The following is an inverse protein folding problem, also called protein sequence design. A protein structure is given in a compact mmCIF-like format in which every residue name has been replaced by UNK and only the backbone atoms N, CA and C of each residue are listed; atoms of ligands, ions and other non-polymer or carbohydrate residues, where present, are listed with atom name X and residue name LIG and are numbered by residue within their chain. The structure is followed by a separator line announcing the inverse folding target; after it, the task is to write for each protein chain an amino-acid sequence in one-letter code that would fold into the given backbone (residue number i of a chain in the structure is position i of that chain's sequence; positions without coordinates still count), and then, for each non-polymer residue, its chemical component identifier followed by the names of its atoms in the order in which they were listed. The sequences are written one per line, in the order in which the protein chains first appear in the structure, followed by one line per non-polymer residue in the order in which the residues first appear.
data_IF_665931139211
#
_entry.id   IF_665931139211
#
_cell.length_a   1.000
_cell.length_b   1.000
_cell.length_c   1.000
_cell.angle_alpha   90.00
_cell.angle_beta   90.00
_cell.angle_gamma   90.00
#
_symmetry.space_group_name_H-M   'P 1'
#
loop_
_entity.id
_entity.type
_entity.pdbx_description
1 polymer ?
#
# COMPACT_ATOMS: atom_id res chain seq x y z
N UNK A 1 -7.85 -0.26 -32.92
CA UNK A 1 -7.70 -1.69 -32.72
C UNK A 1 -8.15 -2.52 -32.63
N UNK A 2 -7.86 -3.55 -33.24
CA UNK A 2 -8.87 -5.30 -33.06
C UNK A 2 -9.22 -6.02 -31.78
N UNK A 3 -7.81 -5.91 -30.98
CA UNK A 3 -7.56 -6.23 -29.68
C UNK A 3 -6.44 -5.21 -28.52
N UNK A 4 -7.66 -5.13 -27.76
CA UNK A 4 -7.11 -4.40 -26.58
C UNK A 4 -6.59 -5.08 -25.52
N UNK A 5 -5.22 -4.78 -24.97
CA UNK A 5 -4.96 -5.64 -23.80
C UNK A 5 -4.69 -4.82 -22.28
N UNK A 6 -5.39 -5.04 -21.43
CA UNK A 6 -5.07 -4.09 -20.24
C UNK A 6 -4.53 -4.87 -19.06
N UNK A 7 -3.51 -4.58 -18.57
CA UNK A 7 -2.72 -5.42 -17.06
C UNK A 7 -3.33 -4.49 -16.08
N UNK A 8 -3.95 -4.87 -14.66
CA UNK A 8 -4.86 -4.21 -14.07
C UNK A 8 -5.19 -3.00 -14.17
N UNK A 9 -6.32 -2.71 -14.84
CA UNK A 9 -6.18 -0.98 -15.53
C UNK A 9 -6.97 -0.74 -14.14
N UNK A 10 -7.67 -1.32 -13.22
CA UNK A 10 -8.63 -0.42 -12.47
C UNK A 10 -7.98 -0.36 -11.03
N UNK A 11 -6.77 -0.43 -11.24
CA UNK A 11 -5.91 -0.14 -9.84
C UNK A 11 -5.72 1.46 -9.29
N UNK A 12 -5.53 1.93 -8.54
CA UNK A 12 -5.70 2.84 -7.41
C UNK A 12 -6.42 3.83 -8.42
N UNK A 13 -7.38 3.44 -8.95
CA UNK A 13 -8.64 4.15 -9.57
C UNK A 13 -9.80 4.62 -8.51
N UNK A 14 -10.47 5.59 -8.26
CA UNK A 14 -11.87 5.56 -7.34
C UNK A 14 -13.05 4.84 -8.28
N UNK A 15 -13.86 4.77 -7.29
CA UNK A 15 -15.61 3.99 -8.02
C UNK A 15 -15.60 5.07 -9.31
N UNK A 16 -15.82 5.83 -8.95
CA UNK A 16 -16.70 6.85 -10.80
C UNK A 16 -15.49 6.63 -11.87
N UNK A 17 -14.40 6.88 -11.37
CA UNK A 17 -13.29 6.48 -12.61
C UNK A 17 -13.40 5.08 -13.14
N UNK A 18 -13.52 3.94 -12.08
CA UNK A 18 -13.93 2.53 -12.39
C UNK A 18 -15.18 2.42 -13.05
N UNK A 19 -15.69 2.99 -13.02
CA UNK A 19 -17.35 2.68 -14.02
C UNK A 19 -17.17 3.17 -14.76
N UNK A 20 -17.04 4.69 -14.86
CA UNK A 20 -16.48 5.19 -16.55
C UNK A 20 -15.57 4.42 -17.29
N UNK A 21 -14.50 3.81 -16.82
CA UNK A 21 -14.12 3.29 -17.55
C UNK A 21 -14.68 1.11 -17.52
N UNK A 22 -14.92 1.05 -17.41
CA UNK A 22 -16.26 -0.11 -17.46
C UNK A 22 -17.13 0.28 -18.61
N UNK A 23 -17.74 1.34 -18.63
CA UNK A 23 -18.48 1.75 -19.60
C UNK A 23 -17.64 2.27 -21.06
N UNK A 24 -16.30 2.71 -20.95
CA UNK A 24 -15.26 2.66 -21.74
C UNK A 24 -15.16 1.10 -22.57
N UNK A 25 -14.80 0.39 -21.48
CA UNK A 25 -14.33 -0.87 -22.17
C UNK A 25 -15.72 -2.05 -22.91
N UNK A 26 -16.83 -1.61 -22.38
CA UNK A 26 -17.97 -1.92 -22.82
C UNK A 26 -18.59 -1.79 -24.40
N UNK A 27 -18.23 -0.23 -24.15
CA UNK A 27 -18.67 0.35 -25.82
C UNK A 27 -17.45 -0.36 -26.67
N UNK A 28 -16.72 -0.38 -26.33
CA UNK A 28 -15.35 -0.88 -27.49
C UNK A 28 -15.43 -2.50 -27.46
N UNK A 29 -16.46 -2.90 -26.68
CA UNK A 29 -16.76 -4.63 -27.24
C UNK A 29 -17.71 -5.06 -27.56
N UNK A 30 -18.98 -3.83 -27.67
CA UNK A 30 -19.79 -3.62 -28.74
C UNK A 30 -19.67 -2.96 -29.81
N UNK A 31 -18.52 -2.64 -30.17
CA UNK A 31 -17.83 -1.79 -31.42
C UNK A 31 -16.94 -3.21 -32.32
N UNK A 32 -17.01 -4.37 -31.29
CA UNK A 32 -16.24 -5.61 -32.31
C UNK A 32 -14.58 -5.57 -31.69
N UNK A 33 -14.18 -4.42 -30.95
CA UNK A 33 -13.15 -5.18 -30.29
C UNK A 33 -12.61 -6.36 -29.06
N UNK A 34 -12.19 -7.28 -29.62
CA UNK A 34 -11.36 -8.08 -28.44
C UNK A 34 -11.02 -7.20 -27.55
N UNK A 35 -11.21 -7.83 -26.22
CA UNK A 35 -10.63 -6.99 -24.75
C UNK A 35 -10.15 -8.12 -23.73
N UNK A 36 -8.71 -8.17 -23.76
CA UNK A 36 -8.23 -9.36 -22.60
C UNK A 36 -8.12 -7.88 -21.47
N UNK A 37 -8.47 -8.50 -20.05
CA UNK A 37 -7.89 -7.89 -18.89
C UNK A 37 -7.48 -8.74 -18.12
N UNK A 38 -6.10 -8.88 -17.35
CA UNK A 38 -5.13 -9.09 -16.21
C UNK A 38 -5.90 -8.27 -15.28
N UNK A 39 -6.01 -9.55 -14.25
CA UNK A 39 -6.88 -8.54 -13.37
C UNK A 39 -6.12 -9.58 -12.00
N UNK A 40 -5.41 -9.02 -10.60
CA UNK A 40 -5.09 -9.75 -9.50
C UNK A 40 -6.46 -9.56 -8.28
N UNK A 41 -7.21 -8.45 -8.49
CA UNK A 41 -8.20 -8.39 -7.68
C UNK A 41 -9.45 -9.21 -8.58
N UNK A 42 -10.62 -9.76 -7.76
CA UNK A 42 -12.02 -10.47 -8.45
C UNK A 42 -12.95 -9.71 -8.28
N UNK A 43 -12.51 -8.94 -7.17
CA UNK A 43 -14.09 -7.62 -7.24
C UNK A 43 -14.58 -6.67 -8.15
N UNK A 44 -12.93 -6.54 -9.49
CA UNK A 44 -12.56 -5.84 -9.93
C UNK A 44 -13.38 -6.91 -11.81
N UNK A 45 -13.49 -7.56 -11.83
CA UNK A 45 -14.25 -8.69 -12.81
C UNK A 45 -15.61 -7.94 -13.18
N UNK A 46 -15.60 -7.13 -14.38
CA UNK A 46 -16.92 -6.53 -14.90
C UNK A 46 -17.50 -7.47 -15.10
N UNK A 47 -18.75 -7.20 -15.34
CA UNK A 47 -20.11 -8.01 -15.55
C UNK A 47 -20.19 -8.60 -16.71
N UNK A 48 -20.04 -7.87 -17.66
CA UNK A 48 -19.59 -8.09 -19.78
C UNK A 48 -18.57 -9.12 -19.77
N UNK A 49 -17.52 -9.64 -18.68
CA UNK A 49 -16.55 -10.88 -19.35
C UNK A 49 -16.89 -11.91 -18.95
N UNK A 50 -17.13 -12.67 -20.24
CA UNK A 50 -17.62 -14.05 -20.70
C UNK A 50 -16.89 -15.28 -20.35
N UNK A 51 -15.14 -15.10 -20.99
CA UNK A 51 -14.32 -16.01 -20.63
C UNK A 51 -13.81 -15.64 -19.85
N UNK A 52 -12.97 -16.29 -18.88
CA UNK A 52 -12.05 -16.71 -17.87
C UNK A 52 -11.07 -17.45 -17.96
N UNK A 53 -9.71 -17.10 -17.18
CA UNK A 53 -8.60 -18.03 -17.26
C UNK A 53 -7.85 -17.74 -16.10
N UNK A 54 -7.39 -18.83 -15.33
CA UNK A 54 -6.64 -18.51 -14.34
C UNK A 54 -4.90 -18.63 -14.73
N UNK A 55 -3.83 -17.99 -14.35
CA UNK A 55 -2.61 -18.44 -14.58
C UNK A 55 -2.21 -18.42 -12.66
N UNK A 56 -1.20 -20.29 -13.27
CA UNK A 56 -0.60 -20.99 -11.69
C UNK A 56 0.43 -21.89 -12.34
N UNK A 57 1.59 -21.26 -11.69
CA UNK A 57 3.15 -21.72 -12.05
C UNK A 57 3.39 -22.06 -13.53
N UNK A 58 2.90 -20.70 -13.92
CA UNK A 58 3.33 -20.57 -15.56
C UNK A 58 2.80 -21.34 -16.44
N UNK A 59 1.14 -21.81 -16.02
CA UNK A 59 0.35 -22.65 -16.77
C UNK A 59 -1.04 -21.65 -16.44
N UNK A 60 -1.54 -21.42 -18.07
CA UNK A 60 -2.89 -20.34 -18.48
C UNK A 60 -3.54 -21.91 -18.22
N UNK A 61 -4.94 -21.92 -17.40
CA UNK A 61 -5.42 -22.96 -17.32
C UNK A 61 -7.19 -21.76 -17.73
N UNK A 62 -7.61 -21.94 -18.71
CA UNK A 62 -8.96 -21.73 -19.41
C UNK A 62 -10.33 -22.37 -18.79
N UNK A 63 -11.12 -21.68 -18.28
CA UNK A 63 -12.48 -21.86 -17.93
C UNK A 63 -13.36 -22.02 -19.13
N UNK A 64 -14.17 -23.25 -18.70
CA UNK A 64 -15.33 -23.92 -19.90
C UNK A 64 -16.51 -23.87 -19.03
N UNK A 65 -17.64 -23.41 -20.16
CA UNK A 65 -19.44 -23.36 -19.52
C UNK A 65 -19.67 -21.89 -19.20
N UNK A 66 -20.65 -21.67 -18.49
CA UNK A 66 -21.77 -20.59 -18.44
C UNK A 66 -20.79 -19.86 -17.05
N UNK A 67 -20.97 -18.50 -17.47
CA UNK A 67 -20.28 -17.61 -16.90
C UNK A 67 -19.86 -17.93 -14.85
N UNK A 68 -21.28 -18.23 -14.41
CA UNK A 68 -20.98 -18.45 -12.88
C UNK A 68 -20.55 -19.77 -12.71
N UNK A 69 -20.15 -20.83 -13.56
CA UNK A 69 -19.49 -22.04 -13.50
C UNK A 69 -17.94 -21.81 -13.34
N UNK A 70 -17.55 -20.72 -14.32
CA UNK A 70 -16.55 -21.01 -14.21
C UNK A 70 -16.00 -19.65 -13.00
N UNK A 71 -16.60 -18.67 -12.88
CA UNK A 71 -15.88 -17.55 -11.31
C UNK A 71 -16.05 -18.81 -10.41
N UNK A 72 -17.14 -19.95 -10.50
CA UNK A 72 -17.02 -20.83 -9.03
C UNK A 72 -15.89 -21.67 -9.24
N UNK A 73 -15.50 -22.33 -10.56
CA UNK A 73 -13.84 -22.79 -10.59
C UNK A 73 -12.94 -21.54 -10.41
N UNK A 74 -12.92 -20.26 -10.52
CA UNK A 74 -11.58 -19.29 -10.02
C UNK A 74 -12.02 -19.52 -8.27
N UNK A 75 -12.81 -19.65 -7.89
CA UNK A 75 -13.33 -19.65 -5.94
C UNK A 75 -12.37 -20.46 -5.56
N UNK A 76 -12.42 -21.73 -6.12
CA UNK A 76 -11.82 -23.17 -5.75
C UNK A 76 -10.25 -23.36 -6.36
N UNK A 77 -10.04 -22.30 -7.15
CA UNK A 77 -8.63 -22.88 -7.55
C UNK A 77 -7.50 -21.22 -7.18
N UNK A 78 -7.74 -20.61 -6.10
CA UNK A 78 -6.72 -19.97 -5.20
C UNK A 78 -7.26 -20.60 -4.04
N UNK A 79 -5.85 -21.13 -3.42
CA UNK A 79 -5.63 -21.84 -2.14
C UNK A 79 -5.54 -20.52 -1.49
N UNK A 80 -6.55 -20.48 -0.40
CA UNK A 80 -6.43 -19.75 0.76
C UNK A 80 -5.67 -20.73 1.47
N UNK A 81 -4.34 -19.60 1.25
CA UNK A 81 -3.18 -19.66 2.10
C UNK A 81 -3.79 -19.62 3.83
N UNK A 82 -3.15 -20.99 4.11
CA UNK A 82 -3.62 -20.27 5.59
C UNK A 82 -2.79 -19.20 6.17
N UNK A 83 -4.00 -18.31 6.63
CA UNK A 83 -3.28 -16.94 7.37
C UNK A 83 -2.55 -17.46 8.46
N UNK A 84 -1.40 -17.50 8.45
CA UNK A 84 -0.40 -17.75 9.71
C UNK A 84 -0.87 -16.38 10.44
N UNK A 85 -1.23 -16.55 11.50
CA UNK A 85 -1.16 -15.50 12.28
C UNK A 85 0.18 -15.07 12.45
N UNK A 86 0.46 -13.62 12.52
CA UNK A 86 2.03 -13.08 12.45
C UNK A 86 2.13 -13.25 13.90
N UNK A 87 3.13 -13.64 14.59
CA UNK A 87 3.98 -13.74 15.62
C UNK A 87 4.33 -12.33 15.38
N UNK A 88 4.04 -11.15 16.13
CA UNK A 88 4.79 -10.15 15.91
C UNK A 88 6.27 -10.30 17.64
N UNK A 89 6.96 -10.21 17.20
CA UNK A 89 8.65 -10.34 17.87
C UNK A 89 7.73 -9.33 19.39
N UNK A 90 7.96 -10.22 20.66
CA UNK A 90 7.97 -9.99 21.91
C UNK A 90 9.02 -8.39 21.97
N UNK A 91 9.80 -8.76 21.40
CA UNK A 91 10.91 -7.48 21.61
C UNK A 91 11.13 -6.38 20.79
N UNK A 92 10.06 -6.42 19.36
CA UNK A 92 9.69 -5.55 18.63
C UNK A 92 8.81 -4.30 19.48
N UNK A 93 7.76 -4.93 20.45
CA UNK A 93 6.55 -4.41 21.29
C UNK A 93 7.34 -3.51 21.81
N UNK A 94 8.42 -2.45 22.29
CA UNK A 94 8.18 -1.56 23.21
C UNK A 94 7.87 0.05 22.06
N UNK A 95 6.39 0.01 22.18
CA UNK A 95 5.27 1.29 21.85
C UNK A 95 6.41 1.93 23.26
N UNK A 96 7.00 2.76 23.63
CA UNK A 96 7.44 3.73 24.34
C UNK A 96 6.20 4.06 24.58
N UNK A 97 5.71 4.15 26.00
CA UNK A 97 4.35 4.92 26.98
C UNK A 97 4.03 5.88 26.21
N UNK A 98 2.74 5.95 24.60
CA UNK A 98 2.98 7.58 24.77
C UNK A 98 1.95 8.31 25.24
N UNK A 99 2.60 9.43 26.33
CA UNK A 99 1.16 9.93 27.25
C UNK A 99 0.90 11.11 26.63
N UNK A 100 0.99 11.62 25.36
CA UNK A 100 0.02 12.56 24.94
C UNK A 100 -1.44 11.91 24.71
N UNK A 101 -2.69 12.70 24.70
CA UNK A 101 -3.61 12.06 24.32
C UNK A 101 -4.32 12.10 22.93
N UNK A 102 -3.31 12.33 21.78
CA UNK A 102 -3.32 12.17 20.77
C UNK A 102 -1.90 12.04 19.31
N UNK A 103 -2.11 11.15 18.89
CA UNK A 103 -0.44 10.26 17.99
C UNK A 103 -0.72 11.52 16.72
N UNK A 104 -1.76 11.61 16.60
CA UNK A 104 -1.63 13.43 15.75
C UNK A 104 -3.09 13.69 15.96
N UNK A 105 -2.47 15.45 15.95
CA UNK A 105 -3.72 16.54 15.87
C UNK A 105 -3.37 17.03 14.90
N UNK A 106 -4.84 17.59 14.24
CA UNK A 106 -4.45 18.70 12.98
C UNK A 106 -5.88 19.53 13.29
N UNK A 107 -5.77 20.79 13.55
CA UNK A 107 -6.33 21.66 13.58
C UNK A 107 -6.91 22.78 13.15
N UNK A 108 -7.76 22.92 11.96
CA UNK A 108 -8.21 24.14 11.42
C UNK A 108 -7.35 24.39 9.73
N UNK A 109 -6.75 22.69 9.85
CA UNK A 109 -5.44 22.50 8.64
C UNK A 109 -6.53 23.31 7.42
N UNK A 110 -5.50 24.27 6.38
CA UNK A 110 -5.81 24.62 5.46
C UNK A 110 -4.56 24.36 4.49
N UNK A 111 -4.71 23.51 3.19
CA UNK A 111 -3.60 23.42 2.06
C UNK A 111 -4.12 23.42 0.74
N UNK A 112 -3.04 24.54 -0.03
CA UNK A 112 -4.01 25.13 -0.90
C UNK A 112 -2.54 24.85 -2.18
N UNK A 113 -2.64 24.31 -3.24
CA UNK A 113 -1.60 24.05 -4.75
C UNK A 113 -2.38 25.60 -5.55
N UNK A 114 -1.70 26.58 -6.02
CA UNK A 114 -2.24 27.54 -6.92
C UNK A 114 -3.23 27.90 -6.60
N UNK A 115 -4.27 28.14 -7.01
CA UNK A 115 -5.90 28.08 -6.71
C UNK A 115 -6.54 27.23 -6.57
N UNK A 116 -6.35 26.50 -5.84
CA UNK A 116 -7.18 24.91 -6.02
C UNK A 116 -6.86 24.73 -4.30
N UNK A 117 -8.01 24.84 -3.51
CA UNK A 117 -8.14 24.38 -2.07
C UNK A 117 -8.03 23.13 -2.29
N UNK A 118 -7.13 22.21 -1.71
CA UNK A 118 -7.03 20.88 -1.36
C UNK A 118 -7.95 20.06 0.38
N UNK A 119 -7.19 21.14 1.19
CA UNK A 119 -8.12 20.61 2.60
C UNK A 119 -8.64 22.56 2.89
N UNK A 120 -9.39 22.57 3.79
CA UNK A 120 -10.44 23.67 4.15
C UNK A 120 -10.78 23.37 5.84
N UNK A 121 -10.02 24.42 6.59
CA UNK A 121 -10.49 23.73 7.92
C UNK A 121 -10.35 22.61 8.31
N UNK A 122 -9.87 21.57 7.60
CA UNK A 122 -9.55 20.43 8.31
C UNK A 122 -9.66 20.26 9.54
N UNK A 123 -10.31 19.70 10.82
CA UNK A 123 -9.82 19.30 12.13
C UNK A 123 -10.02 17.54 12.26
N UNK A 124 -8.68 17.12 12.65
CA UNK A 124 -8.40 15.57 12.68
C UNK A 124 -7.30 15.30 14.00
N UNK A 125 -8.53 13.94 14.70
CA UNK A 125 -7.60 14.12 16.01
C UNK A 125 -7.38 12.64 16.04
N UNK A 126 -5.96 11.83 16.14
CA UNK A 126 -5.87 10.17 16.25
C UNK A 126 -5.05 10.02 17.35
N UNK A 127 -6.14 9.08 18.30
CA UNK A 127 -5.66 8.81 19.71
C UNK A 127 -4.53 7.53 19.51
N UNK A 128 -3.83 7.13 20.27
CA UNK A 128 -3.37 5.95 21.13
C UNK A 128 -4.27 4.81 20.65
N UNK A 129 -4.09 3.49 19.62
CA UNK A 129 -4.62 2.63 19.23
C UNK A 129 -5.77 2.63 18.35
N UNK A 130 -6.16 3.84 18.19
CA UNK A 130 -7.24 3.86 17.20
C UNK A 130 -7.04 3.96 15.44
N UNK A 131 -7.47 2.91 15.27
CA UNK A 131 -7.43 2.37 13.94
C UNK A 131 -8.58 3.41 12.92
N UNK A 132 -7.79 4.38 11.97
CA UNK A 132 -8.74 5.08 11.51
C UNK A 132 -8.41 4.98 9.88
N UNK A 133 -10.16 4.89 9.23
CA UNK A 133 -9.72 5.27 7.76
C UNK A 133 -10.36 5.98 6.79
N UNK A 134 -9.29 6.54 5.94
CA UNK A 134 -9.58 7.69 5.68
C UNK A 134 -10.01 7.15 3.80
N UNK A 135 -11.34 7.68 3.49
CA UNK A 135 -11.96 7.52 1.92
C UNK A 135 -12.01 8.83 1.75
N UNK A 136 -12.56 8.64 0.16
CA UNK A 136 -12.81 9.57 -0.52
C UNK A 136 -12.08 9.44 -2.34
N UNK A 137 -12.48 10.59 -2.93
CA UNK A 137 -12.29 10.00 -4.33
C UNK A 137 -10.74 10.82 -4.64
N UNK A 138 -10.57 10.48 -6.27
CA UNK A 138 -9.23 10.62 -6.65
C UNK A 138 -8.99 12.25 -6.37
N UNK A 139 -7.88 12.71 -6.16
CA UNK A 139 -7.63 14.16 -5.76
C UNK A 139 -8.11 14.80 -4.40
N UNK A 140 -9.31 14.19 -4.01
CA UNK A 140 -9.86 14.70 -2.54
C UNK A 140 -8.93 15.10 -1.68
N UNK A 141 -7.39 14.79 -1.47
CA UNK A 141 -6.59 15.15 -0.61
C UNK A 141 -6.11 14.17 -0.03
N UNK A 142 -6.45 13.36 0.38
CA UNK A 142 -6.01 11.70 1.05
C UNK A 142 -4.31 11.70 1.06
N UNK A 143 -3.94 12.01 -0.02
CA UNK A 143 -2.08 12.05 0.62
C UNK A 143 -1.61 13.03 0.63
N UNK A 144 -2.73 14.30 0.62
CA UNK A 144 -2.20 16.05 1.67
C UNK A 144 -2.02 15.31 2.58
N UNK A 145 -3.75 15.19 3.29
CA UNK A 145 -4.01 14.77 4.74
C UNK A 145 -2.30 13.64 5.10
N UNK A 146 -2.09 12.81 4.75
CA UNK A 146 -1.08 11.97 4.92
C UNK A 146 0.06 13.05 4.99
N UNK A 147 0.72 13.63 4.02
CA UNK A 147 1.52 14.60 3.97
C UNK A 147 1.75 15.60 4.86
N UNK A 148 0.65 15.61 5.58
CA UNK A 148 0.82 16.58 6.66
C UNK A 148 1.29 16.08 8.12
N UNK A 149 1.16 14.56 8.50
CA UNK A 149 1.18 13.95 9.36
C UNK A 149 2.96 13.66 9.03
N UNK A 150 3.07 13.12 7.91
CA UNK A 150 4.30 12.62 7.94
C UNK A 150 5.48 14.05 7.68
N UNK A 151 5.18 15.05 7.35
CA UNK A 151 6.03 16.04 6.93
C UNK A 151 6.29 16.15 5.83
N UNK A 152 5.90 15.39 4.49
CA UNK A 152 6.21 15.49 3.29
C UNK A 152 5.47 16.64 2.45
N UNK A 153 4.40 17.00 3.29
CA UNK A 153 3.78 18.44 2.73
C UNK A 153 4.08 19.46 3.50
N UNK A 154 4.96 20.31 3.01
CA UNK A 154 5.87 21.73 3.57
C UNK A 154 4.81 22.16 4.18
N UNK A 155 3.46 22.54 4.01
CA UNK A 155 2.62 23.62 4.64
C UNK A 155 2.09 22.56 5.87
N UNK A 156 2.58 21.76 5.86
CA UNK A 156 2.47 21.42 7.46
C UNK A 156 3.38 22.49 8.59
N UNK A 157 4.48 23.07 8.36
CA UNK A 157 4.88 23.92 9.02
C UNK A 157 3.60 25.73 9.14
N UNK A 158 3.33 25.43 8.14
CA UNK A 158 2.35 26.87 8.71
C UNK A 158 1.05 26.70 8.79
N UNK A 159 0.45 25.03 9.27
CA UNK A 159 -0.90 24.65 10.03
C UNK A 159 -0.33 24.26 11.49
N UNK A 160 -0.93 24.26 12.03
CA UNK A 160 -1.33 23.79 13.28
C UNK A 160 -1.76 22.38 13.20
N UNK A 161 -0.49 21.23 13.16
CA UNK A 161 -0.09 20.11 13.20
C UNK A 161 0.45 20.22 14.22
N UNK A 162 0.37 19.11 15.06
CA UNK A 162 0.80 18.10 16.37
C UNK A 162 1.08 16.60 15.83
N UNK A 163 2.11 16.17 15.82
CA UNK A 163 2.71 14.67 15.70
C UNK A 163 3.35 14.29 16.75
N UNK A 164 2.71 13.19 17.22
CA UNK A 164 3.53 12.23 18.80
C UNK A 164 4.04 13.85 19.90
N UNK A 165 3.25 14.25 20.16
CA UNK A 165 3.10 15.37 20.86
C UNK A 165 4.27 16.25 20.84
N UNK A 166 5.03 16.60 19.31
CA UNK A 166 5.60 17.38 18.71
C UNK A 166 4.71 18.00 17.32
N UNK A 167 4.82 19.67 18.26
CA UNK A 167 4.22 20.94 16.57
C UNK A 167 5.03 21.00 15.79
N UNK A 168 4.64 20.93 14.59
CA UNK A 168 5.23 21.03 13.52
C UNK A 168 5.87 22.41 13.09
N UNK A 169 7.28 22.62 13.13
CA UNK A 169 7.92 23.53 13.18
C UNK A 169 8.30 24.60 14.25
N UNK A 170 7.93 23.57 15.67
CA UNK A 170 8.65 23.86 17.12
C UNK A 170 9.83 24.05 17.38
N UNK A 171 10.58 23.52 16.24
CA UNK A 171 12.57 22.91 16.27
C UNK A 171 12.49 22.05 16.59
N UNK A 172 11.43 20.77 16.35
CA UNK A 172 11.78 19.21 16.57
C UNK A 172 12.72 19.21 14.99
N UNK A 173 13.32 17.81 15.07
CA UNK A 173 13.97 17.19 13.57
C UNK A 173 12.65 16.51 13.27
N UNK A 174 13.03 16.39 12.14
CA UNK A 174 12.47 15.96 11.05
C UNK A 174 12.10 13.71 11.57
N UNK A 175 13.22 13.63 11.89
CA UNK A 175 13.90 12.31 12.59
C UNK A 175 13.61 11.93 13.84
N UNK A 176 13.15 12.96 14.48
CA UNK A 176 11.91 12.71 16.18
C UNK A 176 10.91 12.29 15.80
N UNK A 177 10.48 12.89 14.63
CA UNK A 177 9.12 11.92 14.08
C UNK A 177 9.23 10.64 13.09
N UNK A 178 9.93 10.88 12.23
CA UNK A 178 10.50 9.79 11.37
C UNK A 178 10.38 8.16 12.20
N UNK A 179 11.07 8.25 13.06
CA UNK A 179 11.58 7.02 14.03
C UNK A 179 10.43 6.28 14.65
N UNK A 180 9.22 7.04 14.21
CA UNK A 180 7.82 6.21 15.51
C UNK A 180 6.71 6.38 13.94
N UNK A 181 7.46 6.23 12.84
CA UNK A 181 6.07 6.44 11.90
C UNK A 181 6.69 5.36 10.63
N UNK A 182 5.91 4.34 10.53
CA UNK A 182 5.96 3.15 9.62
C UNK A 182 4.72 3.95 8.56
N UNK A 183 5.86 3.97 7.28
CA UNK A 183 5.36 4.77 6.00
C UNK A 183 4.94 3.43 5.07
N UNK A 184 4.20 3.14 4.31
CA UNK A 184 4.04 2.21 3.66
C UNK A 184 3.10 2.89 2.19
N UNK A 185 3.86 3.12 1.04
CA UNK A 185 2.50 3.82 -0.30
C UNK A 185 3.49 3.43 -1.26
N UNK A 186 2.47 2.99 -2.37
CA UNK A 186 2.96 2.74 -3.74
C UNK A 186 3.70 3.88 -4.33
N UNK A 187 4.17 5.23 -4.23
CA UNK A 187 5.55 5.85 -4.29
C UNK A 187 6.72 5.26 -3.82
N UNK A 188 6.75 4.78 -2.22
CA UNK A 188 8.16 4.14 -1.49
C UNK A 188 8.30 2.97 -2.41
N UNK A 189 7.08 2.24 -2.32
CA UNK A 189 7.58 0.59 -3.92
C UNK A 189 8.33 1.00 -4.74
N UNK A 190 7.58 2.56 -5.69
CA UNK A 190 8.23 2.34 -6.62
C UNK A 190 9.81 3.01 -6.74
N UNK A 191 9.72 3.87 -5.83
CA UNK A 191 11.06 4.52 -5.28
C UNK A 191 11.99 3.11 -4.67
N UNK A 192 11.73 2.26 -4.26
CA UNK A 192 12.68 1.29 -3.84
C UNK A 192 13.56 0.58 -5.42
N UNK A 193 14.23 1.38 -5.76
CA UNK A 193 15.32 0.57 -6.80
C UNK A 193 16.61 0.38 -6.33
N UNK A 194 17.17 0.36 -5.16
CA UNK A 194 18.04 -0.59 -4.46
C UNK A 194 18.10 -1.84 -4.58
N UNK A 195 18.80 -2.14 -5.06
CA UNK A 195 19.53 -3.86 -5.50
C UNK A 195 20.04 -4.19 -4.06
N UNK A 196 19.06 -5.07 -3.58
CA UNK A 196 19.06 -5.72 -2.15
C UNK A 196 18.44 -7.08 -2.07
N UNK A 197 18.39 -7.83 -1.18
CA UNK A 197 17.82 -8.99 -0.49
C UNK A 197 16.72 -8.59 0.50
N UNK A 198 15.53 -9.18 0.50
CA UNK A 198 14.51 -9.00 0.87
C UNK A 198 14.53 -8.72 2.58
N UNK A 199 15.60 -9.69 3.26
CA UNK A 199 16.09 -9.23 4.46
C UNK A 199 16.66 -7.84 4.58
N UNK A 200 17.55 -7.64 3.62
CA UNK A 200 18.05 -6.03 3.88
C UNK A 200 16.99 -5.03 3.36
N UNK A 201 16.00 -5.05 2.69
CA UNK A 201 14.76 -4.29 2.93
C UNK A 201 14.19 -3.86 4.31
N UNK A 202 14.35 -5.44 4.93
CA UNK A 202 13.54 -5.12 6.18
C UNK A 202 14.36 -4.65 7.17
N UNK A 203 15.36 -4.81 7.60
CA UNK A 203 16.71 -4.18 8.12
C UNK A 203 16.77 -2.73 7.53
N UNK A 204 16.73 -2.22 6.42
CA UNK A 204 16.39 -0.45 6.11
C UNK A 204 15.52 0.19 6.85
N UNK A 205 14.16 -0.34 7.21
CA UNK A 205 13.81 -0.14 8.02
C UNK A 205 13.79 0.58 9.76
N UNK A 206 14.91 -0.17 10.28
CA UNK A 206 15.64 0.19 11.50
C UNK A 206 16.61 1.50 11.17
N UNK A 207 16.57 1.98 10.24
CA UNK A 207 17.81 3.00 9.80
C UNK A 207 17.08 4.10 8.72
N UNK A 208 15.20 4.04 9.09
CA UNK A 208 14.35 5.11 8.36
C UNK A 208 15.16 5.17 6.94
N UNK A 209 15.86 4.26 5.88
CA UNK A 209 16.52 4.42 5.05
C UNK A 209 15.71 3.32 3.52
N UNK A 210 15.62 3.81 2.65
CA UNK A 210 15.94 3.45 1.35
C UNK A 210 16.90 2.30 0.62
N UNK A 211 16.92 1.09 1.49
CA UNK A 211 18.54 0.62 1.14
C UNK A 211 19.13 0.38 2.51
N UNK A 212 19.81 -0.35 2.82
CA UNK A 212 20.86 -0.88 3.46
C UNK A 212 22.25 -0.02 3.58
N UNK A 213 22.56 0.97 3.97
CA UNK A 213 23.99 1.34 4.08
C UNK A 213 24.69 1.42 5.62
N UNK A 214 24.19 1.50 6.69
CA UNK A 214 24.89 0.31 7.49
C UNK A 214 24.41 -0.76 7.82
N UNK A 215 25.97 -1.33 8.55
CA UNK A 215 26.16 -2.61 9.15
C UNK A 215 24.53 -2.87 10.27
N UNK A 216 24.12 -3.80 9.81
CA UNK A 216 22.88 -4.17 11.14
C UNK A 216 23.50 -4.81 11.73
N UNK A 217 22.89 -4.89 13.14
CA UNK A 217 23.10 -5.76 14.53
C UNK A 217 23.04 -6.76 14.22
N UNK A 218 23.22 -8.05 14.55
CA UNK A 218 22.51 -9.98 15.09
C UNK A 218 21.36 -9.33 15.36
N UNK A 219 20.80 -8.40 16.37
CA UNK A 219 19.55 -8.54 16.93
C UNK A 219 18.72 -7.85 15.97
N UNK A 220 18.69 -7.13 14.97
CA UNK A 220 17.97 -6.40 13.80
C UNK A 220 17.92 -7.60 13.13
N UNK A 221 19.24 -8.01 12.87
CA UNK A 221 18.92 -9.28 11.64
C UNK A 221 17.97 -10.37 12.15
N UNK A 222 18.22 -10.65 13.52
CA UNK A 222 17.05 -11.49 13.65
C UNK A 222 15.61 -11.06 13.62
N UNK A 223 15.66 -9.74 13.96
CA UNK A 223 14.47 -9.23 13.94
C UNK A 223 13.65 -9.09 12.25
N UNK A 224 14.31 -8.84 11.91
CA UNK A 224 14.21 -8.89 10.30
C UNK A 224 13.63 -10.15 9.69
N UNK A 225 14.00 -10.99 10.44
CA UNK A 225 14.15 -12.75 9.83
C UNK A 225 12.94 -12.83 10.73
N UNK A 226 12.71 -12.40 11.78
CA UNK A 226 10.92 -12.69 12.67
C UNK A 226 9.90 -11.80 11.36
N UNK A 227 10.13 -10.77 11.51
CA UNK A 227 9.68 -9.90 10.45
C UNK A 227 8.92 -10.23 9.23
N UNK A 228 9.99 -11.14 8.93
CA UNK A 228 9.45 -12.10 7.09
C UNK A 228 8.74 -12.99 7.57
N UNK A 229 9.15 -13.81 8.85
CA UNK A 229 8.81 -15.17 9.13
C UNK A 229 7.31 -14.53 9.33
N UNK A 230 6.92 -13.28 10.05
CA UNK A 230 5.58 -12.91 10.09
C UNK A 230 4.46 -13.12 9.55
N UNK A 231 5.02 -12.22 7.97
CA UNK A 231 4.13 -12.08 6.26
C UNK A 231 4.70 -13.35 5.80
N UNK A 232 4.92 -14.84 6.24
CA UNK A 232 5.36 -15.86 5.47
C UNK A 232 6.29 -15.97 4.25
N UNK A 233 7.38 -14.25 4.57
CA UNK A 233 7.97 -14.36 3.66
C UNK A 233 9.85 -14.92 4.03
N UNK A 234 9.77 -15.81 5.13
CA UNK A 234 10.87 -15.94 5.42
C UNK A 234 11.84 -16.67 4.42
N UNK A 235 11.38 -17.50 3.59
CA UNK A 235 11.71 -18.64 2.73
C UNK A 235 12.35 -17.84 1.72
N UNK A 236 12.12 -16.21 1.66
CA UNK A 236 12.92 -15.58 -0.01
C UNK A 236 13.41 -14.40 0.68
N UNK A 237 13.96 -14.58 2.09
CA UNK A 237 15.14 -13.19 2.93
C UNK A 237 16.16 -13.18 1.80
N UNK A 238 16.79 -14.02 1.19
CA UNK A 238 18.12 -14.07 0.29
C UNK A 238 17.73 -13.71 -0.87
N UNK A 239 16.37 -13.79 -1.17
CA UNK A 239 15.88 -13.31 -2.87
C UNK A 239 16.11 -12.11 -2.96
N UNK A 240 16.96 -11.36 -4.33
CA UNK A 240 16.80 -10.57 -4.69
C UNK A 240 15.32 -9.37 -4.70
N UNK A 241 15.03 -8.65 -4.31
CA UNK A 241 13.63 -7.87 -3.71
C UNK A 241 12.98 -7.83 -4.78
N UNK A 242 13.97 -7.12 -6.01
CA UNK A 242 13.37 -6.53 -7.11
C UNK A 242 12.58 -8.22 -8.20
N UNK A 243 13.03 -9.38 -7.64
CA UNK A 243 12.74 -10.45 -8.44
C UNK A 243 11.40 -11.16 -7.40
N UNK A 244 10.93 -10.73 -6.65
CA UNK A 244 9.67 -10.79 -6.23
C UNK A 244 8.84 -9.97 -7.09
N UNK A 245 7.49 -10.98 -6.95
CA UNK A 245 6.04 -10.23 -7.32
C UNK A 245 6.09 -8.86 -6.38
N UNK A 246 5.20 -8.37 -7.20
CA UNK A 246 4.81 -7.19 -6.68
C UNK A 246 3.78 -7.16 -5.25
N UNK A 247 3.46 -8.31 -5.08
CA UNK A 247 2.50 -8.37 -3.77
C UNK A 247 3.57 -9.60 -2.78
N UNK A 248 4.51 -10.24 -3.94
CA UNK A 248 5.54 -10.23 -2.30
C UNK A 248 6.49 -8.83 -1.51
N UNK A 249 6.80 -8.54 -3.06
CA UNK A 249 7.30 -7.10 -2.42
C UNK A 249 6.69 -6.06 -1.46
N UNK A 250 5.09 -6.06 -1.41
CA UNK A 250 4.81 -5.61 -0.86
C UNK A 250 4.98 -5.80 0.49
N UNK A 251 4.45 -7.31 0.76
CA UNK A 251 4.33 -8.05 1.99
C UNK A 251 6.26 -7.79 2.59
N UNK A 252 7.12 -7.83 1.89
CA UNK A 252 8.50 -7.26 3.01
C UNK A 252 8.93 -6.01 2.90
N UNK A 253 7.21 -5.02 2.63
CA UNK A 253 7.55 -3.45 3.09
C UNK A 253 7.03 -2.71 4.18
N UNK A 254 5.79 -4.16 4.01
CA UNK A 254 4.94 -4.10 5.35
C UNK A 254 6.00 -4.30 6.42
N UNK A 255 6.75 -6.24 6.34
CA UNK A 255 7.25 -6.28 7.58
C UNK A 255 8.72 -5.22 7.62
#
# INVERSE_FOLDING_TARGET
AELLICDNPFDSLDQGTVQALNETFRLAVASGVAVILLLSNRSDIPEWVEKFGHVEDGLLTAFAGPRDAQLAQLETGIGTGAIVQPGIPEDAIRLEAYDAPYIAELNQCKVRYGDRNVLDALTVKIAPLQHTLVTGENGAGKSTLLGLITGDCMQCFSNDVTVFGHRRGSGESVWDIKRQLGLVSNDLHRRYTVRCDALSVVCSGFFDSIGLYDPPTELQIRLGREWLQAVDMAHQAEIPFQSLSYGEQRLVLIA
#
